data_IF_585065988743
#
_entry.id   IF_585065988743
#
_cell.length_a   1.000
_cell.length_b   1.000
_cell.length_c   1.000
_cell.angle_alpha   90.00
_cell.angle_beta   90.00
_cell.angle_gamma   90.00
#
_symmetry.space_group_name_H-M   'P 1'
#
loop_
_entity.id
_entity.type
_entity.pdbx_description
1 polymer ?
#
# COMPACT_ATOMS: atom_id res chain seq x y z
N UNK A 1 21.46 41.02 -32.92
CA UNK A 1 22.07 40.18 -31.97
C UNK A 1 21.17 40.61 -30.60
N UNK A 2 20.33 39.58 -30.11
CA UNK A 2 19.87 40.19 -28.57
C UNK A 2 19.31 39.04 -28.36
N UNK A 3 19.71 38.51 -27.54
CA UNK A 3 19.04 37.19 -26.86
C UNK A 3 18.32 37.38 -25.81
N UNK A 4 17.09 36.74 -25.48
CA UNK A 4 15.85 37.47 -24.81
C UNK A 4 16.44 35.36 -24.12
N UNK A 5 16.68 35.78 -23.06
CA UNK A 5 16.45 34.61 -21.91
C UNK A 5 15.26 34.56 -21.24
N UNK A 6 14.22 33.98 -21.89
CA UNK A 6 12.83 33.72 -21.25
C UNK A 6 12.68 32.44 -19.83
N UNK A 7 13.30 32.61 -18.51
CA UNK A 7 13.24 31.22 -17.81
C UNK A 7 11.63 30.48 -17.83
N UNK A 8 11.29 29.98 -18.46
CA UNK A 8 10.18 29.21 -17.86
C UNK A 8 9.53 28.90 -16.95
N UNK A 9 10.04 29.47 -15.58
CA UNK A 9 9.59 28.67 -14.48
C UNK A 9 8.19 27.65 -14.45
N UNK A 10 8.80 26.64 -14.13
CA UNK A 10 7.74 25.29 -13.99
C UNK A 10 6.94 25.73 -12.82
N UNK A 11 5.78 25.46 -13.51
CA UNK A 11 4.64 26.20 -12.47
C UNK A 11 3.93 25.05 -11.66
N UNK A 12 4.84 24.55 -10.41
CA UNK A 12 4.60 23.84 -9.94
C UNK A 12 3.25 23.64 -9.21
N UNK A 13 2.37 22.90 -9.61
CA UNK A 13 1.26 23.01 -9.33
C UNK A 13 0.91 22.01 -7.41
N UNK A 14 1.09 23.31 -7.00
CA UNK A 14 1.21 22.65 -5.28
C UNK A 14 -0.54 22.82 -5.46
N UNK A 15 -0.94 21.79 -5.61
CA UNK A 15 -2.24 20.97 -5.05
C UNK A 15 -2.34 20.81 -3.85
N UNK A 16 -3.62 21.89 -3.08
CA UNK A 16 -3.44 21.49 -1.93
C UNK A 16 -3.82 20.42 -1.38
N UNK A 17 -2.43 19.76 -0.93
CA UNK A 17 -2.60 18.54 0.20
C UNK A 17 -3.85 19.08 0.94
N UNK A 18 -5.22 19.05 1.33
CA UNK A 18 -6.73 19.04 1.79
C UNK A 18 -6.08 17.86 2.16
N UNK A 19 -5.82 16.76 3.38
CA UNK A 19 -5.97 15.60 3.69
C UNK A 19 -7.24 15.67 4.21
N UNK A 20 -8.34 15.71 3.76
CA UNK A 20 -9.87 14.87 3.77
C UNK A 20 -9.44 14.11 4.15
N UNK A 21 -9.71 13.41 5.56
CA UNK A 21 -9.23 12.22 6.33
C UNK A 21 -10.09 11.19 5.25
N UNK A 22 -8.69 10.93 4.56
CA UNK A 22 -9.08 9.69 3.64
C UNK A 22 -9.55 8.57 4.76
N UNK A 23 -10.97 8.35 4.27
CA UNK A 23 -12.13 7.47 4.99
C UNK A 23 -10.95 6.23 5.62
N UNK A 24 -10.62 5.97 6.43
CA UNK A 24 -9.81 4.68 6.86
C UNK A 24 -10.51 3.81 6.45
N UNK A 25 -9.76 3.32 5.54
CA UNK A 25 -10.31 2.04 4.82
C UNK A 25 -9.64 0.67 5.52
N UNK A 26 -10.61 0.09 5.79
CA UNK A 26 -10.02 -1.13 6.39
C UNK A 26 -8.82 -2.12 5.77
N UNK A 27 -7.94 -2.16 6.13
CA UNK A 27 -7.01 -2.89 5.22
C UNK A 27 -7.16 -4.62 5.28
N UNK A 28 -6.97 -4.96 4.07
CA UNK A 28 -7.14 -6.72 4.28
C UNK A 28 -5.74 -7.32 4.13
N UNK A 29 -5.45 -8.57 4.37
CA UNK A 29 -5.02 -9.37 4.59
C UNK A 29 -3.02 -9.40 4.42
N UNK A 30 -4.04 -9.51 2.43
CA UNK A 30 -2.91 -8.87 1.22
C UNK A 30 -2.36 -7.38 1.01
N UNK A 31 -3.33 -6.55 1.71
CA UNK A 31 -2.44 -4.89 1.99
C UNK A 31 -1.50 -5.01 3.21
N UNK A 32 -1.49 -5.90 3.79
CA UNK A 32 -0.51 -6.05 5.11
C UNK A 32 0.51 -6.77 4.77
N UNK A 33 0.42 -7.54 3.69
CA UNK A 33 1.55 -8.54 3.60
C UNK A 33 2.24 -8.16 2.24
N UNK A 34 1.48 -7.59 1.99
CA UNK A 34 2.55 -6.27 0.30
C UNK A 34 3.53 -5.53 1.05
N UNK A 35 3.09 -4.78 2.53
CA UNK A 35 3.55 -4.37 3.81
C UNK A 35 5.00 -5.06 3.75
N UNK A 36 5.51 -6.34 4.01
CA UNK A 36 6.17 -6.87 4.62
C UNK A 36 6.92 -7.31 3.45
N UNK A 37 8.13 -7.95 3.58
CA UNK A 37 9.37 -8.25 2.88
C UNK A 37 8.97 -9.48 2.93
N UNK A 38 8.85 -9.98 0.99
CA UNK A 38 8.91 -11.01 1.06
C UNK A 38 6.96 -11.72 1.37
N UNK A 39 6.05 -10.47 1.05
CA UNK A 39 5.00 -10.65 1.32
C UNK A 39 4.46 -11.20 2.58
N UNK A 40 4.89 -11.29 3.71
CA UNK A 40 4.96 -11.74 4.84
C UNK A 40 4.69 -13.18 4.95
N UNK A 41 5.56 -14.34 3.99
CA UNK A 41 5.70 -15.46 4.21
C UNK A 41 6.19 -15.71 5.41
N UNK A 42 6.05 -16.72 6.06
CA UNK A 42 6.90 -17.07 7.64
C UNK A 42 6.51 -16.20 8.76
N UNK A 43 5.58 -15.59 8.71
CA UNK A 43 4.79 -14.71 10.17
C UNK A 43 3.29 -15.44 10.73
N UNK A 44 3.32 -15.42 11.50
CA UNK A 44 1.86 -15.52 11.74
C UNK A 44 1.09 -14.41 11.73
N UNK A 45 0.37 -14.46 11.46
CA UNK A 45 -1.41 -14.03 11.42
C UNK A 45 -2.23 -14.25 12.33
N UNK A 46 -3.12 -13.26 12.90
CA UNK A 46 -4.50 -13.49 13.50
C UNK A 46 -5.51 -12.42 13.62
N UNK A 47 -6.59 -13.22 13.57
CA UNK A 47 -7.71 -11.74 13.73
C UNK A 47 -7.72 -11.10 14.92
N UNK A 48 -7.66 -9.55 14.95
CA UNK A 48 -7.91 -9.24 16.43
C UNK A 48 -8.44 -9.41 17.75
N UNK A 49 -9.44 -10.50 17.71
CA UNK A 49 -10.43 -11.39 18.82
C UNK A 49 -9.66 -12.36 18.84
N UNK A 50 -8.95 -12.84 18.19
CA UNK A 50 -8.39 -14.59 18.36
C UNK A 50 -7.13 -14.44 19.17
N UNK A 51 -7.26 -14.49 20.39
CA UNK A 51 -6.05 -14.06 21.47
C UNK A 51 -4.85 -15.41 21.37
N UNK A 52 -5.48 -16.95 20.96
CA UNK A 52 -4.31 -18.21 21.11
C UNK A 52 -4.22 -18.70 19.54
N UNK A 53 -4.80 -17.88 18.48
CA UNK A 53 -5.04 -18.87 17.66
C UNK A 53 -4.36 -17.44 16.53
N UNK A 54 -3.21 -18.32 15.74
CA UNK A 54 -2.39 -17.52 14.90
C UNK A 54 -2.32 -18.26 13.62
N UNK A 55 -2.31 -18.19 12.64
CA UNK A 55 -1.98 -18.89 11.40
C UNK A 55 -0.38 -18.78 10.41
N UNK A 56 -0.14 -19.29 10.38
CA UNK A 56 1.36 -18.65 9.71
C UNK A 56 1.58 -18.56 8.15
N UNK A 57 1.76 -17.84 7.58
CA UNK A 57 1.24 -17.28 5.80
C UNK A 57 2.38 -18.65 5.48
N UNK A 58 1.96 -19.49 4.91
CA UNK A 58 3.13 -20.43 3.88
C UNK A 58 3.24 -19.91 2.88
N UNK A 59 2.24 -19.21 1.88
CA UNK A 59 2.01 -19.30 0.44
C UNK A 59 0.76 -17.92 0.23
N UNK A 60 0.87 -17.17 -0.72
CA UNK A 60 0.11 -16.28 -1.09
C UNK A 60 -0.08 -16.53 -2.60
N UNK A 61 -1.15 -16.74 -3.41
CA UNK A 61 -1.33 -17.10 -4.33
C UNK A 61 -2.23 -15.32 -4.68
N UNK A 62 -2.07 -14.68 -5.53
CA UNK A 62 -2.56 -13.56 -6.10
C UNK A 62 -3.70 -14.30 -6.89
N UNK A 63 -4.51 -12.95 -7.07
CA UNK A 63 -5.32 -12.72 -8.40
C UNK A 63 -5.41 -11.88 -9.54
N UNK A 64 -5.44 -11.58 -10.90
CA UNK A 64 -5.23 -10.21 -11.83
C UNK A 64 -4.88 -9.02 -11.21
N UNK A 65 -5.28 -8.36 -10.27
CA UNK A 65 -5.77 -7.74 -9.34
C UNK A 65 -4.33 -7.26 -8.27
N UNK A 66 -3.92 -8.22 -8.07
CA UNK A 66 -3.18 -8.04 -6.52
C UNK A 66 -3.52 -8.04 -5.44
N UNK A 67 -4.52 -7.68 -5.31
CA UNK A 67 -5.67 -7.17 -3.92
C UNK A 67 -6.60 -8.34 -3.33
N UNK A 68 -6.42 -9.27 -4.09
CA UNK A 68 -6.90 -10.13 -3.52
C UNK A 68 -6.09 -11.35 -4.36
N UNK A 69 -6.94 -12.64 -3.20
CA UNK A 69 -6.14 -13.84 -3.39
C UNK A 69 -6.58 -14.93 -2.34
N UNK A 70 -5.94 -16.37 -2.64
CA UNK A 70 -5.45 -17.20 -1.56
C UNK A 70 -4.17 -17.42 -0.67
N UNK A 71 -4.92 -17.17 0.52
CA UNK A 71 -3.26 -17.66 1.50
C UNK A 71 -3.64 -19.08 2.20
N UNK A 72 -2.15 -19.32 2.37
CA UNK A 72 -2.10 -21.01 2.80
C UNK A 72 -0.99 -20.53 4.04
#
# INVERSE_FOLDING_TARGET
>A
MASALGSRVESVRNSPLNPKKSKRRKKNLLDVAEFLSNWGIGYHMAKTHWNEVSDEITKINLYKDGRHGDCF
#
